data_IF_525306718005
#
_entry.id   IF_525306718005
#
_cell.length_a   1.000
_cell.length_b   1.000
_cell.length_c   1.000
_cell.angle_alpha   90.00
_cell.angle_beta   90.00
_cell.angle_gamma   90.00
#
_symmetry.space_group_name_H-M   'P 1'
#
loop_
_entity.id
_entity.type
_entity.pdbx_description
1 polymer ?
#
# COMPACT_ATOMS: atom_id res chain seq x y z
N UNK A 1 8.85 -46.38 41.11
CA UNK A 1 7.90 -46.43 40.15
C UNK A 1 8.22 -44.68 40.37
N UNK A 2 8.87 -44.05 39.01
CA UNK A 2 8.70 -42.75 39.39
C UNK A 2 8.05 -42.07 37.71
N UNK A 3 7.17 -40.82 38.61
CA UNK A 3 6.01 -40.17 38.69
C UNK A 3 7.21 -39.22 37.28
N UNK A 4 7.02 -39.35 36.27
CA UNK A 4 7.84 -38.78 35.20
C UNK A 4 6.73 -37.64 34.75
N UNK A 5 6.47 -36.48 35.86
CA UNK A 5 5.47 -35.28 35.28
C UNK A 5 6.12 -34.81 33.96
N UNK A 6 5.08 -35.41 33.00
CA UNK A 6 5.34 -35.11 31.64
C UNK A 6 4.88 -33.56 31.59
N UNK A 7 5.54 -32.51 31.80
CA UNK A 7 5.69 -31.15 31.72
C UNK A 7 4.83 -31.23 29.79
N UNK A 8 3.47 -30.05 29.98
CA UNK A 8 3.36 -30.16 28.50
C UNK A 8 3.91 -28.79 28.48
N UNK A 9 3.10 -28.09 26.72
CA UNK A 9 3.76 -27.03 26.66
C UNK A 9 4.12 -26.04 27.16
N UNK A 10 4.10 -24.71 27.23
CA UNK A 10 4.14 -23.48 28.06
C UNK A 10 4.34 -22.51 26.75
N UNK A 11 2.92 -21.63 27.14
CA UNK A 11 2.79 -20.76 25.72
C UNK A 11 2.47 -19.55 26.72
N UNK A 12 3.35 -18.20 25.69
CA UNK A 12 3.66 -16.95 26.76
C UNK A 12 2.47 -16.01 25.27
N UNK A 13 1.72 -15.42 26.37
CA UNK A 13 1.41 -14.85 25.04
C UNK A 13 1.28 -13.17 25.68
N UNK A 14 1.94 -12.19 24.44
CA UNK A 14 2.73 -10.82 24.89
C UNK A 14 1.48 -10.00 24.05
N UNK A 15 1.19 -9.11 24.30
CA UNK A 15 0.52 -8.06 23.79
C UNK A 15 1.98 -6.86 23.44
N UNK A 16 1.93 -6.46 22.63
CA UNK A 16 3.04 -5.49 21.95
C UNK A 16 2.78 -4.23 22.08
N UNK A 17 3.80 -3.52 22.77
CA UNK A 17 3.36 -1.92 22.88
C UNK A 17 3.72 -1.36 21.30
N UNK A 18 3.04 -1.17 20.70
CA UNK A 18 2.42 -0.84 19.24
C UNK A 18 1.78 0.32 19.37
N UNK A 19 2.33 1.61 18.95
CA UNK A 19 1.52 2.70 18.32
C UNK A 19 0.29 2.72 17.35
N UNK A 20 -0.48 1.72 17.20
CA UNK A 20 -1.23 2.20 15.67
C UNK A 20 -2.26 3.08 15.17
N UNK A 21 -2.65 4.20 16.55
CA UNK A 21 -3.55 4.97 16.08
C UNK A 21 -3.17 6.21 14.65
N UNK A 22 -1.70 5.91 14.55
CA UNK A 22 -1.52 6.77 13.33
C UNK A 22 -1.73 6.33 12.17
N UNK A 23 -2.37 4.92 12.04
CA UNK A 23 -2.51 4.24 10.88
C UNK A 23 -3.61 4.84 10.37
N UNK A 24 -3.89 5.41 8.74
CA UNK A 24 -4.77 6.10 8.31
C UNK A 24 -6.46 5.36 8.53
N UNK A 25 -7.45 5.48 8.47
CA UNK A 25 -8.51 5.38 8.60
C UNK A 25 -8.83 4.42 7.25
N UNK A 26 -9.02 2.88 7.75
CA UNK A 26 -9.86 1.88 6.54
C UNK A 26 -10.92 1.50 6.82
N UNK A 27 -12.05 1.95 5.21
CA UNK A 27 -13.25 1.86 5.61
C UNK A 27 -13.60 -0.02 5.36
N UNK A 28 -13.69 -0.32 6.60
CA UNK A 28 -13.95 -1.57 7.22
C UNK A 28 -15.77 -1.44 7.41
N UNK A 29 -16.28 -2.74 6.48
CA UNK A 29 -18.08 -2.76 6.85
C UNK A 29 -18.39 -3.06 8.22
N UNK A 30 -17.41 -3.85 9.21
CA UNK A 30 -17.83 -4.26 10.04
C UNK A 30 -16.52 -3.60 11.32
N UNK A 31 -17.17 -3.16 12.56
CA UNK A 31 -15.81 -2.76 13.65
C UNK A 31 -14.90 -4.17 14.04
N UNK A 32 -13.99 -3.78 13.38
CA UNK A 32 -12.55 -4.72 13.66
C UNK A 32 -11.86 -5.11 15.20
N UNK A 33 -12.52 -3.80 16.35
CA UNK A 33 -11.82 -4.06 17.45
C UNK A 33 -10.91 -3.15 17.66
N UNK A 34 -10.21 -3.31 18.74
CA UNK A 34 -8.90 -2.40 18.82
C UNK A 34 -7.81 -2.65 18.13
N UNK A 35 -7.34 -1.87 18.24
CA UNK A 35 -5.92 -1.86 17.21
C UNK A 35 -5.00 -2.48 18.06
N UNK A 36 -4.81 -3.73 17.61
CA UNK A 36 -3.62 -4.80 18.78
C UNK A 36 -2.62 -5.31 17.87
N UNK A 37 -1.26 -5.82 18.32
CA UNK A 37 -0.60 -7.16 17.85
C UNK A 37 -0.26 -7.68 19.31
N UNK A 38 -0.11 -9.03 18.74
CA UNK A 38 0.14 -10.13 20.23
C UNK A 38 0.92 -11.24 19.64
N UNK A 39 2.04 -11.79 20.31
CA UNK A 39 2.84 -12.06 20.26
C UNK A 39 2.87 -13.93 20.83
N UNK A 40 2.63 -14.72 20.34
CA UNK A 40 2.64 -15.87 20.89
C UNK A 40 3.63 -16.81 20.73
N UNK A 41 4.49 -17.03 22.15
CA UNK A 41 6.34 -17.61 22.12
C UNK A 41 5.37 -19.13 22.53
N UNK A 42 5.16 -20.26 21.53
CA UNK A 42 5.34 -21.98 22.28
C UNK A 42 6.28 -22.40 22.46
N UNK A 43 6.76 -23.14 24.00
CA UNK A 43 8.04 -23.70 24.19
C UNK A 43 7.42 -24.78 24.50
N UNK A 44 7.47 -26.22 23.25
CA UNK A 44 7.11 -27.40 23.19
C UNK A 44 7.42 -28.55 24.54
N UNK A 45 8.71 -27.86 24.99
CA UNK A 45 9.17 -28.85 26.41
C UNK A 45 9.88 -27.68 27.15
N UNK A 46 9.82 -27.56 28.74
CA UNK A 46 10.51 -26.77 29.56
C UNK A 46 11.72 -27.11 29.16
N UNK A 47 12.61 -28.40 28.95
CA UNK A 47 13.94 -28.49 28.20
C UNK A 47 14.19 -28.09 26.93
N UNK A 48 13.44 -28.08 26.14
CA UNK A 48 13.74 -27.37 24.82
C UNK A 48 14.17 -25.90 24.92
N UNK A 49 15.28 -25.71 23.74
CA UNK A 49 15.90 -24.25 23.59
C UNK A 49 14.84 -24.32 22.03
N UNK A 50 14.02 -25.18 22.05
CA UNK A 50 13.45 -24.59 20.90
C UNK A 50 11.91 -23.34 20.75
N UNK A 51 12.26 -22.22 20.39
CA UNK A 51 10.57 -21.58 21.52
C UNK A 51 10.62 -21.48 19.56
N UNK A 52 9.27 -21.20 19.48
CA UNK A 52 8.10 -20.99 18.11
C UNK A 52 7.43 -19.66 18.23
N UNK A 53 7.72 -18.46 17.35
CA UNK A 53 7.10 -17.42 17.54
C UNK A 53 5.92 -17.40 17.08
N UNK A 54 4.72 -16.73 17.22
CA UNK A 54 4.07 -16.34 16.12
C UNK A 54 2.88 -15.11 16.65
N UNK A 55 2.62 -14.44 15.52
CA UNK A 55 2.33 -13.01 15.57
C UNK A 55 1.10 -12.79 15.01
N UNK A 56 0.16 -12.36 16.07
CA UNK A 56 -1.47 -11.82 15.85
C UNK A 56 -1.17 -10.66 15.40
N UNK A 57 -2.30 -10.15 14.62
CA UNK A 57 -2.38 -8.78 14.33
C UNK A 57 -3.88 -8.50 14.19
N UNK A 58 -4.55 -7.49 14.76
CA UNK A 58 -5.90 -7.23 14.66
C UNK A 58 -6.26 -6.71 12.86
N UNK A 59 -7.61 -7.11 12.63
CA UNK A 59 -7.59 -6.99 11.24
C UNK A 59 -7.03 -5.75 10.20
N UNK A 60 -7.28 -4.48 11.31
CA UNK A 60 -7.25 -3.84 10.49
C UNK A 60 -5.41 -3.24 10.29
N UNK A 61 -4.78 -3.28 11.14
CA UNK A 61 -3.18 -3.61 11.23
C UNK A 61 -2.79 -4.15 9.99
N UNK A 62 -3.48 -5.60 10.37
CA UNK A 62 -2.90 -6.52 9.69
C UNK A 62 -3.09 -6.30 7.63
N UNK A 63 -4.12 -5.54 7.26
CA UNK A 63 -4.45 -5.42 6.18
C UNK A 63 -3.53 -4.20 5.78
N UNK A 64 -3.55 -2.86 6.51
CA UNK A 64 -2.19 -1.45 6.67
C UNK A 64 -1.03 -2.34 6.48
N UNK A 65 -0.41 -3.44 7.05
CA UNK A 65 0.97 -3.69 7.10
C UNK A 65 0.91 -4.55 5.35
N UNK A 66 -0.27 -4.64 4.77
CA UNK A 66 -0.61 -5.75 3.53
C UNK A 66 -0.34 -7.15 3.54
N UNK A 67 -1.19 -7.51 4.80
CA UNK A 67 -1.87 -8.60 4.69
C UNK A 67 -0.97 -9.67 6.03
N UNK A 68 -1.20 -11.02 6.10
CA UNK A 68 -0.51 -11.88 6.74
C UNK A 68 0.49 -12.61 5.89
N UNK A 69 0.81 -12.35 4.69
CA UNK A 69 1.89 -13.08 3.43
C UNK A 69 2.54 -11.91 3.53
N UNK A 70 2.52 -10.70 3.66
CA UNK A 70 3.78 -9.78 3.74
C UNK A 70 4.99 -9.34 4.85
N UNK A 71 4.16 -10.29 6.01
CA UNK A 71 4.94 -9.79 7.39
C UNK A 71 5.68 -10.76 7.84
N UNK A 72 7.29 -11.06 7.52
CA UNK A 72 7.88 -12.19 7.85
C UNK A 72 8.51 -11.79 9.45
N UNK A 73 7.92 -12.26 10.21
CA UNK A 73 8.68 -11.98 11.62
C UNK A 73 10.26 -12.78 11.93
N UNK A 74 11.29 -12.33 12.58
CA UNK A 74 12.75 -12.97 12.85
C UNK A 74 12.37 -14.26 13.33
N UNK A 75 12.82 -15.60 13.24
CA UNK A 75 12.85 -16.54 14.25
C UNK A 75 13.32 -16.34 15.58
N UNK A 76 13.15 -17.03 16.95
CA UNK A 76 13.84 -16.74 17.48
C UNK A 76 15.34 -17.24 17.68
N UNK A 77 16.19 -16.34 18.39
CA UNK A 77 17.69 -16.89 18.32
C UNK A 77 17.73 -18.05 19.13
N UNK A 78 18.97 -18.82 19.32
CA UNK A 78 19.40 -19.51 20.17
C UNK A 78 19.69 -19.06 21.34
N UNK A 79 19.88 -19.04 22.46
CA UNK A 79 20.36 -18.84 23.83
C UNK A 79 19.57 -16.85 23.74
N UNK A 80 18.58 -16.32 23.22
CA UNK A 80 18.21 -15.16 23.52
C UNK A 80 17.38 -15.19 24.29
N UNK A 81 17.22 -14.12 24.93
CA UNK A 81 16.53 -13.67 25.77
C UNK A 81 15.06 -13.10 24.90
N UNK A 82 13.69 -13.67 25.66
CA UNK A 82 12.78 -13.15 25.37
C UNK A 82 12.27 -11.65 25.62
N UNK A 83 12.71 -11.12 26.35
CA UNK A 83 12.69 -10.03 26.62
C UNK A 83 13.20 -9.01 25.44
N UNK A 84 14.02 -9.72 24.98
CA UNK A 84 15.16 -8.50 24.23
C UNK A 84 14.13 -9.20 22.36
N UNK A 85 13.94 -9.99 22.27
CA UNK A 85 12.78 -10.51 21.16
C UNK A 85 11.75 -9.78 21.40
N UNK A 86 11.09 -9.58 22.49
CA UNK A 86 9.48 -8.88 22.32
C UNK A 86 10.09 -7.94 21.92
N UNK A 87 11.24 -7.18 22.57
CA UNK A 87 11.16 -5.49 22.06
C UNK A 87 12.17 -5.34 20.40
N UNK A 88 12.48 -6.61 20.45
CA UNK A 88 13.06 -6.25 18.96
C UNK A 88 12.00 -6.58 17.40
N UNK A 89 10.76 -7.54 18.06
CA UNK A 89 9.36 -7.27 16.87
C UNK A 89 8.68 -6.01 17.24
N UNK A 90 9.37 -5.31 18.87
CA UNK A 90 7.93 -4.34 18.23
C UNK A 90 8.47 -2.97 17.92
N UNK A 91 9.73 -3.18 17.35
CA UNK A 91 10.23 -1.56 17.31
C UNK A 91 10.36 -2.38 15.69
N UNK A 92 10.43 -3.60 15.02
CA UNK A 92 9.70 -3.45 13.38
C UNK A 92 8.46 -3.09 13.39
N UNK A 93 7.73 -3.79 14.28
CA UNK A 93 6.05 -3.01 13.70
C UNK A 93 6.44 -2.05 13.91
N UNK A 94 6.89 -1.30 14.69
CA UNK A 94 6.82 0.47 14.78
C UNK A 94 7.41 0.92 13.72
N UNK A 95 8.61 0.17 12.95
CA UNK A 95 9.09 1.36 11.97
C UNK A 95 8.31 1.06 10.80
N UNK A 96 7.68 -0.32 10.63
CA UNK A 96 6.55 -0.50 9.48
C UNK A 96 5.50 0.00 9.49
N UNK A 97 5.06 0.93 10.98
CA UNK A 97 3.55 1.84 11.24
C UNK A 97 4.23 3.14 10.52
N UNK A 98 5.25 3.68 11.05
CA UNK A 98 5.74 5.25 10.89
C UNK A 98 5.80 4.88 8.82
N UNK A 99 6.89 3.88 8.65
CA UNK A 99 6.57 4.09 7.03
C UNK A 99 5.04 3.55 6.38
N UNK A 100 4.64 3.27 6.30
CA UNK A 100 2.93 3.09 6.12
C UNK A 100 2.21 4.47 6.89
N UNK A 101 2.58 5.39 7.52
CA UNK A 101 2.27 6.57 7.78
C UNK A 101 2.98 7.77 6.79
N UNK A 102 4.00 7.71 6.72
CA UNK A 102 5.16 8.31 5.85
C UNK A 102 4.71 8.04 4.03
N UNK A 103 4.52 6.66 3.95
CA UNK A 103 3.55 6.57 2.22
C UNK A 103 2.24 7.34 2.58
N UNK A 104 1.47 7.20 3.25
CA UNK A 104 0.06 7.94 3.54
C UNK A 104 0.42 9.74 3.33
N UNK A 105 1.09 9.89 3.70
CA UNK A 105 1.24 11.44 3.68
C UNK A 105 1.99 11.75 2.72
N UNK A 106 2.98 11.01 1.62
CA UNK A 106 3.48 11.38 0.71
C UNK A 106 2.62 10.62 -0.83
N UNK A 107 1.14 10.16 -0.59
CA UNK A 107 0.34 9.77 -1.35
C UNK A 107 -0.75 10.73 -1.20
N UNK A 108 -1.23 11.52 -0.28
CA UNK A 108 -2.13 12.70 0.16
C UNK A 108 -1.25 13.92 -0.45
N UNK A 109 -0.10 14.46 -0.46
CA UNK A 109 0.67 15.63 -0.86
C UNK A 109 0.57 14.88 -2.43
N UNK A 110 0.88 14.25 -3.02
CA UNK A 110 1.13 13.94 -4.48
C UNK A 110 -0.66 14.67 -5.02
N UNK A 111 -1.46 13.59 -4.31
CA UNK A 111 -2.94 14.08 -4.70
C UNK A 111 -3.62 15.22 -4.68
N UNK A 112 -2.80 15.84 -3.87
CA UNK A 112 -3.14 17.14 -3.35
C UNK A 112 -2.37 18.52 -4.43
N UNK A 113 -1.14 17.92 -5.13
CA UNK A 113 -0.66 18.26 -6.07
C UNK A 113 -1.50 18.46 -7.43
N UNK A 114 -1.86 17.26 -7.83
CA UNK A 114 -2.74 16.75 -8.81
C UNK A 114 -3.82 17.45 -9.17
N UNK A 115 -4.76 17.55 -7.81
CA UNK A 115 -5.71 18.47 -7.77
C UNK A 115 -5.66 19.96 -7.77
N UNK A 116 -4.62 20.59 -7.00
CA UNK A 116 -4.29 21.90 -7.67
C UNK A 116 -3.75 22.32 -9.02
N UNK A 117 -2.97 21.46 -9.93
CA UNK A 117 -2.85 21.59 -11.17
C UNK A 117 -3.87 21.34 -12.30
N UNK A 118 -5.15 20.21 -11.67
CA UNK A 118 -5.83 19.52 -12.54
C UNK A 118 -7.52 19.72 -11.99
N UNK A 119 -7.56 20.38 -10.90
CA UNK A 119 -8.52 20.36 -10.12
C UNK A 119 -10.28 20.40 -10.87
N UNK A 120 -10.10 21.73 -11.76
CA UNK A 120 -11.48 21.38 -13.27
C UNK A 120 -11.68 20.48 -13.94
N UNK A 121 -10.93 19.04 -13.80
CA UNK A 121 -10.71 18.11 -15.26
C UNK A 121 -11.02 16.96 -13.89
N UNK A 122 -11.14 17.17 -12.51
CA UNK A 122 -11.58 15.96 -11.86
C UNK A 122 -12.76 15.13 -12.25
N UNK A 123 -12.88 13.94 -12.27
CA UNK A 123 -14.24 13.40 -12.49
C UNK A 123 -14.75 12.88 -10.88
N UNK A 124 -13.57 11.72 -10.66
CA UNK A 124 -13.81 11.22 -9.10
C UNK A 124 -12.47 10.94 -9.01
N UNK A 125 -11.99 10.85 -7.09
CA UNK A 125 -10.47 10.31 -6.72
C UNK A 125 -11.11 9.60 -5.13
N UNK A 126 -10.22 8.91 -4.79
CA UNK A 126 -10.14 8.13 -3.81
C UNK A 126 -9.63 9.35 -2.51
N UNK A 127 -10.80 9.78 -1.60
CA UNK A 127 -10.83 11.07 -0.83
C UNK A 127 -10.16 9.87 0.67
N UNK A 128 -10.28 8.59 0.74
CA UNK A 128 -9.95 7.98 2.07
C UNK A 128 -8.53 7.22 1.92
N UNK A 129 -7.96 6.73 0.33
CA UNK A 129 -6.73 6.01 0.88
C UNK A 129 -6.17 6.58 -0.63
N UNK A 130 -6.04 7.96 -1.12
CA UNK A 130 -5.34 8.37 -2.48
C UNK A 130 -4.84 7.93 -2.95
N UNK A 131 -5.23 6.43 -3.49
CA UNK A 131 -5.09 5.24 -4.47
C UNK A 131 -5.18 5.96 -5.70
N UNK A 132 -6.38 6.37 -6.37
CA UNK A 132 -7.06 6.73 -7.48
C UNK A 132 -7.60 7.97 -7.55
N UNK A 133 -7.01 8.55 -9.24
CA UNK A 133 -7.62 9.64 -9.48
C UNK A 133 -8.06 9.54 -10.75
N UNK A 134 -9.21 10.00 -11.33
CA UNK A 134 -9.78 10.11 -12.81
C UNK A 134 -10.14 11.58 -13.27
N UNK A 135 -9.30 11.94 -14.32
CA UNK A 135 -9.31 13.04 -15.02
C UNK A 135 -10.03 13.28 -16.73
N UNK A 136 -11.20 14.08 -16.94
CA UNK A 136 -11.19 14.46 -17.97
C UNK A 136 -10.69 15.80 -18.63
N UNK A 137 -9.54 15.19 -19.58
CA UNK A 137 -9.18 16.05 -20.37
C UNK A 137 -9.87 16.65 -22.01
N UNK A 138 -9.17 17.72 -22.33
CA UNK A 138 -9.76 17.95 -23.90
C UNK A 138 -8.29 17.98 -24.51
N UNK A 139 -8.08 17.94 -25.81
CA UNK A 139 -7.09 18.10 -26.73
C UNK A 139 -7.49 18.29 -28.37
N UNK A 140 -7.54 19.53 -28.76
CA UNK A 140 -8.48 19.98 -30.52
C UNK A 140 -9.50 19.20 -30.09
N UNK A 141 -10.30 19.25 -29.50
CA UNK A 141 -11.71 18.47 -29.66
C UNK A 141 -11.90 17.32 -29.04
N UNK A 142 -11.37 16.97 -29.19
CA UNK A 142 -11.01 15.55 -28.72
C UNK A 142 -10.96 15.03 -27.03
N UNK A 143 -11.58 14.60 -26.84
CA UNK A 143 -12.23 14.34 -24.95
C UNK A 143 -11.52 13.01 -24.89
N UNK A 144 -10.48 13.06 -23.42
CA UNK A 144 -10.06 11.30 -23.19
C UNK A 144 -10.19 11.43 -21.87
N UNK A 145 -10.29 10.14 -20.75
CA UNK A 145 -9.89 9.95 -19.28
C UNK A 145 -8.62 9.86 -19.48
N UNK A 146 -7.67 10.09 -18.19
CA UNK A 146 -6.33 9.73 -17.82
C UNK A 146 -6.96 9.36 -15.96
N UNK A 147 -6.71 8.05 -16.78
CA UNK A 147 -6.52 7.20 -14.81
C UNK A 147 -4.89 7.24 -14.14
N UNK A 148 -5.53 7.90 -13.25
CA UNK A 148 -3.57 8.00 -12.33
C UNK A 148 -4.11 6.87 -11.18
N UNK A 149 -3.18 5.80 -11.25
CA UNK A 149 -3.47 4.68 -9.74
C UNK A 149 -1.88 4.68 -8.86
N UNK A 150 -2.12 5.09 -8.09
CA UNK A 150 -0.61 5.48 -7.06
C UNK A 150 -0.70 3.97 -6.32
N UNK A 151 0.43 2.96 -6.46
CA UNK A 151 0.76 2.19 -5.76
C UNK A 151 0.47 2.20 -4.26
N UNK A 152 0.40 0.73 -3.70
CA UNK A 152 0.74 0.28 -2.19
C UNK A 152 2.41 1.40 -1.77
N UNK A 153 3.01 0.80 -2.18
CA UNK A 153 4.78 1.74 -1.74
C UNK A 153 5.14 2.83 -2.49
N UNK A 154 4.35 3.49 -3.18
CA UNK A 154 4.54 4.40 -3.77
C UNK A 154 5.06 5.65 -1.96
N UNK A 155 6.30 6.10 -2.22
CA UNK A 155 6.65 6.60 -3.60
C UNK A 155 7.66 5.79 -3.77
N UNK A 156 8.07 4.68 -3.69
CA UNK A 156 9.40 3.65 -4.08
C UNK A 156 8.54 2.69 -5.55
N UNK A 157 6.95 2.53 -5.41
CA UNK A 157 6.63 2.21 -6.78
C UNK A 157 5.83 3.49 -7.53
N UNK A 158 6.01 3.70 -8.64
CA UNK A 158 5.71 5.14 -9.46
C UNK A 158 4.31 4.65 -9.96
N UNK A 159 3.65 5.86 -9.92
CA UNK A 159 2.01 5.92 -10.33
C UNK A 159 1.96 4.69 -11.81
N UNK A 160 0.76 4.82 -11.86
CA UNK A 160 0.50 3.99 -13.54
C UNK A 160 -0.27 4.97 -13.73
N UNK A 161 0.05 5.78 -14.85
CA UNK A 161 -0.84 6.58 -16.06
C UNK A 161 -1.70 5.46 -17.10
N UNK A 162 -3.09 6.19 -17.14
CA UNK A 162 -3.71 5.05 -18.07
C UNK A 162 -4.33 6.39 -18.76
N UNK A 163 -4.35 6.20 -20.22
CA UNK A 163 -5.06 6.99 -21.19
C UNK A 163 -6.41 6.26 -21.67
N UNK A 164 -7.69 6.63 -21.75
CA UNK A 164 -8.97 6.30 -22.07
C UNK A 164 -9.80 6.92 -23.14
N UNK A 165 -9.59 6.80 -24.56
CA UNK A 165 -10.04 6.93 -24.57
C UNK A 165 -12.42 6.50 -24.84
N UNK A 166 -13.04 8.41 -24.79
CA UNK A 166 -13.82 7.75 -24.27
C UNK A 166 -15.18 7.51 -26.35
N UNK A 167 -14.70 7.65 -27.30
CA UNK A 167 -15.12 7.09 -28.55
C UNK A 167 -14.72 6.09 -29.07
N UNK A 168 -13.45 5.59 -28.47
CA UNK A 168 -13.21 3.95 -29.53
C UNK A 168 -13.30 2.71 -27.96
N UNK A 169 -13.24 2.06 -29.08
CA UNK A 169 -13.20 0.61 -28.24
C UNK A 169 -12.27 -0.28 -28.69
N UNK A 170 -11.93 -1.37 -28.25
CA UNK A 170 -10.72 -2.31 -28.16
C UNK A 170 -11.54 -3.82 -27.55
N UNK A 171 -12.07 -4.81 -28.20
CA UNK A 171 -12.39 -5.89 -27.87
C UNK A 171 -13.86 -5.68 -26.87
N UNK A 172 -14.96 -4.75 -26.94
CA UNK A 172 -15.98 -4.14 -26.10
C UNK A 172 -15.37 -3.29 -25.25
N UNK A 173 -14.38 -3.43 -24.87
CA UNK A 173 -13.66 -2.31 -23.59
C UNK A 173 -12.91 -1.09 -24.55
N UNK A 174 -13.68 -0.06 -24.00
CA UNK A 174 -12.87 1.67 -23.97
C UNK A 174 -11.78 1.33 -24.60
N UNK A 175 -11.27 1.88 -25.25
CA UNK A 175 -9.66 1.67 -25.57
C UNK A 175 -8.66 2.50 -24.71
N UNK A 176 -7.87 1.74 -24.02
CA UNK A 176 -6.73 1.83 -23.31
C UNK A 176 -5.22 2.03 -23.58
N UNK A 177 -4.49 2.91 -22.86
CA UNK A 177 -3.15 2.55 -23.34
C UNK A 177 -2.70 3.02 -21.94
N UNK A 178 -1.90 1.91 -21.54
CA UNK A 178 -0.61 2.44 -20.07
C UNK A 178 0.26 2.95 -20.52
N UNK A 179 0.72 4.14 -19.36
CA UNK A 179 1.81 4.87 -19.70
C UNK A 179 3.11 4.71 -18.55
N UNK A 180 3.78 3.52 -18.71
CA UNK A 180 5.15 3.32 -17.72
C UNK A 180 6.37 3.89 -18.08
N UNK A 181 6.55 4.96 -19.44
CA UNK A 181 8.22 4.75 -19.77
C UNK A 181 8.32 6.63 -19.25
N UNK A 182 7.72 7.22 -18.37
CA UNK A 182 7.33 8.81 -17.98
C UNK A 182 8.83 8.51 -17.02
N UNK A 183 9.35 9.90 -17.04
CA UNK A 183 10.79 10.08 -16.04
C UNK A 183 9.81 9.90 -14.68
N UNK A 184 9.84 9.48 -13.67
CA UNK A 184 9.99 9.10 -12.37
C UNK A 184 11.26 9.16 -11.44
N UNK A 185 11.16 9.93 -10.16
CA UNK A 185 11.99 9.57 -8.84
C UNK A 185 11.31 9.62 -7.30
N UNK A 186 11.49 8.67 -6.85
CA UNK A 186 11.00 8.39 -5.27
C UNK A 186 11.17 9.71 -4.67
N UNK A 187 12.46 10.28 -4.76
CA UNK A 187 12.63 11.59 -4.27
C UNK A 187 12.11 12.83 -4.24
N UNK A 188 11.75 13.06 -5.32
CA UNK A 188 10.62 14.13 -5.91
C UNK A 188 9.94 14.27 -4.72
N UNK A 189 8.54 15.37 -5.17
CA UNK A 189 7.79 16.46 -3.79
C UNK A 189 6.78 16.19 -4.57
N UNK A 190 5.24 16.42 -3.90
CA UNK A 190 4.45 15.47 -4.89
C UNK A 190 4.25 16.67 -6.19
N UNK A 191 4.28 18.10 -5.56
CA UNK A 191 4.52 18.69 -7.05
C UNK A 191 5.14 18.89 -7.95
N UNK A 192 6.95 18.18 -7.99
CA UNK A 192 7.25 18.15 -8.44
C UNK A 192 6.55 16.83 -9.30
N UNK A 193 6.23 15.72 -8.98
CA UNK A 193 5.54 14.31 -9.61
C UNK A 193 5.04 14.62 -10.30
N UNK A 194 3.67 15.40 -10.12
CA UNK A 194 2.34 16.45 -10.60
C UNK A 194 2.79 17.01 -12.17
N UNK A 195 3.91 17.86 -12.07
CA UNK A 195 4.03 18.60 -12.80
C UNK A 195 4.93 17.95 -14.46
N UNK A 196 5.74 16.84 -13.79
CA UNK A 196 6.65 15.96 -14.44
C UNK A 196 5.42 15.16 -14.79
N UNK A 197 4.42 14.55 -14.64
CA UNK A 197 3.19 13.92 -14.99
C UNK A 197 2.35 14.97 -16.19
N UNK A 198 2.55 16.02 -15.81
CA UNK A 198 1.37 16.97 -16.66
C UNK A 198 2.48 17.32 -18.16
N UNK A 199 3.88 17.63 -17.72
CA UNK A 199 4.81 17.70 -19.43
C UNK A 199 4.04 16.53 -20.38
N UNK A 200 4.90 14.89 -19.36
CA UNK A 200 4.39 14.17 -19.91
C UNK A 200 3.25 13.83 -20.86
N UNK A 201 2.34 14.43 -19.95
CA UNK A 201 0.96 14.10 -20.95
C UNK A 201 0.62 14.75 -21.92
N UNK A 202 1.21 15.87 -22.39
CA UNK A 202 1.40 17.09 -23.10
C UNK A 202 2.22 16.69 -24.18
N UNK A 203 3.24 16.18 -24.09
CA UNK A 203 4.32 15.30 -25.00
C UNK A 203 3.37 14.21 -25.70
N UNK A 204 2.54 12.95 -25.14
CA UNK A 204 1.91 11.81 -25.41
C UNK A 204 0.84 11.85 -25.75
N UNK A 205 -0.39 13.31 -26.15
CA UNK A 205 -1.60 12.92 -26.02
C UNK A 205 -1.89 12.79 -27.65
N UNK A 206 -1.21 13.41 -28.37
CA UNK A 206 -1.25 13.62 -29.76
C UNK A 206 -0.96 12.02 -30.22
N UNK A 207 -0.21 11.53 -29.69
CA UNK A 207 0.27 9.62 -30.25
C UNK A 207 -0.66 8.93 -29.32
N UNK A 208 -1.50 8.86 -28.20
CA UNK A 208 -2.59 8.51 -27.86
C UNK A 208 -3.41 8.47 -28.98
N UNK A 209 -4.14 9.83 -29.34
CA UNK A 209 -5.08 9.83 -30.13
C UNK A 209 -5.12 9.73 -31.51
N UNK A 210 -3.71 9.15 -32.19
CA UNK A 210 -3.59 8.68 -33.15
C UNK A 210 -3.74 7.02 -33.40
N UNK A 211 -3.00 6.29 -31.73
CA UNK A 211 -3.24 5.49 -31.80
C UNK A 211 -5.10 4.62 -31.88
N UNK A 212 -5.24 5.94 -30.96
CA UNK A 212 -6.75 5.23 -30.77
C UNK A 212 -8.27 4.89 -31.80
N UNK A 213 -7.67 6.04 -32.74
CA UNK A 213 -8.63 5.71 -34.23
C UNK A 213 -8.07 4.84 -35.10
N UNK A 214 -6.99 4.24 -35.05
CA UNK A 214 -5.99 3.22 -35.83
C UNK A 214 -6.34 2.08 -35.00
N UNK A 215 -6.31 1.81 -33.51
CA UNK A 215 -6.45 0.50 -33.06
C UNK A 215 -8.00 0.31 -32.78
N UNK A 216 -8.47 1.31 -32.47
CA UNK A 216 -10.11 1.40 -31.58
C UNK A 216 -11.12 1.04 -32.99
N UNK A 217 -11.82 0.40 -32.42
CA UNK A 217 -13.38 0.84 -33.54
C UNK A 217 -14.13 1.77 -32.94
N UNK A 218 -15.30 2.69 -33.44
CA UNK A 218 -16.41 3.13 -32.71
C UNK A 218 -17.25 2.82 -32.45
#
# INVERSE_FOLDING_TARGET
MFLQTKLGPVNFLIKLPVDYTQIPAYVTKDNPGTDTSVLLLTLPHPDSARITPQLYLSPRVEHALGGSSSLRIPAFPNGGLMGDYVVGISQLLQNKVDQIVQNFDRRRDYMAALLSYFGRSVLEFDADTFRKISLLFEWNDFFFILHIEVPQFFPQEKPILSFQSIYHECKGKPYTEVHEEYPYSPRWSGSEMAERARVYILDNIKDFQIQSVRSGVL
#
